data_IF_899449148819
#
_entry.id   IF_899449148819
#
_cell.length_a   1.000
_cell.length_b   1.000
_cell.length_c   1.000
_cell.angle_alpha   90.00
_cell.angle_beta   90.00
_cell.angle_gamma   90.00
#
_symmetry.space_group_name_H-M   'P 1'
#
loop_
_entity.id
_entity.type
_entity.pdbx_description
1 polymer ?
#
# COMPACT_ATOMS: atom_id res chain seq x y z
N UNK A 1 71.26 26.83 45.08
CA UNK A 1 69.53 27.66 45.53
C UNK A 1 68.98 27.06 43.92
N UNK A 2 69.82 26.31 43.34
CA UNK A 2 68.81 26.12 41.69
C UNK A 2 67.90 25.20 41.74
N UNK A 3 68.38 24.37 42.55
CA UNK A 3 67.75 22.29 42.18
C UNK A 3 66.30 22.44 43.18
N UNK A 4 65.84 23.61 43.35
CA UNK A 4 64.32 23.69 44.30
C UNK A 4 63.36 24.01 43.28
N UNK A 5 64.48 25.30 42.08
CA UNK A 5 63.26 25.55 41.02
C UNK A 5 63.13 24.62 39.94
N UNK A 6 63.80 24.29 39.62
CA UNK A 6 63.54 23.13 38.40
C UNK A 6 62.69 21.78 38.76
N UNK A 7 62.52 21.52 40.35
CA UNK A 7 61.02 20.66 40.57
C UNK A 7 60.04 21.58 40.40
N UNK A 8 59.79 22.27 40.46
CA UNK A 8 58.54 23.08 40.65
C UNK A 8 58.61 23.51 39.57
N UNK A 9 58.78 24.11 38.67
CA UNK A 9 58.78 23.69 36.86
C UNK A 9 58.24 22.68 36.61
N UNK A 10 58.82 21.36 36.87
CA UNK A 10 58.33 19.99 36.34
C UNK A 10 57.25 19.86 37.12
N UNK A 11 56.30 20.42 38.26
CA UNK A 11 55.25 19.57 39.10
C UNK A 11 54.07 20.71 37.93
N UNK A 12 54.59 21.59 37.58
CA UNK A 12 53.15 22.65 37.35
C UNK A 12 53.09 22.24 35.31
N UNK A 13 54.33 21.95 34.62
CA UNK A 13 54.08 21.19 33.00
C UNK A 13 53.41 20.17 33.52
N UNK A 14 53.38 19.23 34.46
CA UNK A 14 52.94 17.82 34.78
C UNK A 14 51.17 17.71 35.18
N UNK A 15 50.98 19.01 35.80
CA UNK A 15 49.37 18.98 36.20
C UNK A 15 48.98 19.98 35.12
N UNK A 16 49.68 20.82 34.05
CA UNK A 16 48.67 21.61 32.99
C UNK A 16 48.78 20.47 32.11
N UNK A 17 49.39 19.47 31.71
CA UNK A 17 49.39 18.51 30.77
C UNK A 17 48.60 17.51 30.72
N UNK A 18 48.28 17.20 32.34
CA UNK A 18 47.33 16.45 32.80
C UNK A 18 45.97 17.22 32.74
N UNK A 19 45.82 18.41 32.78
CA UNK A 19 44.22 18.84 32.82
C UNK A 19 43.83 19.02 31.40
N UNK A 20 44.82 19.35 30.35
CA UNK A 20 44.89 18.89 28.71
C UNK A 20 44.32 17.66 27.98
N UNK A 21 44.75 16.73 28.62
CA UNK A 21 44.30 15.14 28.71
C UNK A 21 42.92 15.13 28.91
N UNK A 22 42.03 15.60 30.09
CA UNK A 22 41.03 15.19 30.67
C UNK A 22 40.18 16.16 29.75
N UNK A 23 40.55 17.28 29.68
CA UNK A 23 39.37 18.40 28.79
C UNK A 23 39.45 17.70 27.69
N UNK A 24 40.80 17.31 26.51
CA UNK A 24 40.60 16.57 25.23
C UNK A 24 39.00 15.40 25.15
N UNK A 25 39.77 14.16 26.76
CA UNK A 25 38.48 13.72 26.67
C UNK A 25 37.51 13.31 27.31
N UNK A 26 36.75 14.36 27.94
CA UNK A 26 35.66 15.08 27.96
C UNK A 26 34.98 15.44 26.27
N UNK A 27 35.67 16.27 25.84
CA UNK A 27 35.19 16.69 24.81
C UNK A 27 35.24 15.51 23.75
N UNK A 28 36.57 14.65 23.67
CA UNK A 28 35.56 13.79 22.75
C UNK A 28 34.65 12.30 22.60
N UNK A 29 34.39 12.30 24.29
CA UNK A 29 33.36 11.64 25.12
C UNK A 29 31.72 12.71 24.52
N UNK A 30 32.31 13.98 24.59
CA UNK A 30 30.69 14.87 24.45
C UNK A 30 30.57 14.71 22.76
N UNK A 31 31.40 14.76 21.72
CA UNK A 31 31.04 14.63 20.52
C UNK A 31 30.49 13.51 20.32
N UNK A 32 31.17 12.34 20.72
CA UNK A 32 30.70 10.83 20.55
C UNK A 32 29.14 10.69 21.11
N UNK A 33 28.68 11.35 21.92
CA UNK A 33 27.19 11.33 23.07
C UNK A 33 26.49 12.22 21.47
N UNK A 34 27.12 13.35 21.39
CA UNK A 34 26.17 13.92 20.13
C UNK A 34 26.01 13.06 19.20
N UNK A 35 26.91 12.62 18.38
CA UNK A 35 26.88 11.87 16.96
C UNK A 35 26.11 10.46 17.45
N UNK A 36 25.91 9.97 18.35
CA UNK A 36 24.82 8.95 18.91
C UNK A 36 23.28 10.03 18.86
N UNK A 37 23.29 10.78 19.56
CA UNK A 37 21.98 11.52 19.37
C UNK A 37 21.34 11.60 18.41
N UNK A 38 22.15 12.14 17.24
CA UNK A 38 22.05 12.68 15.54
C UNK A 38 21.69 11.32 14.74
N UNK A 39 22.43 10.60 14.87
CA UNK A 39 22.35 8.63 14.53
C UNK A 39 20.77 8.24 14.93
N UNK A 40 20.46 8.58 16.17
CA UNK A 40 19.29 8.01 16.69
C UNK A 40 17.65 8.72 16.23
N UNK A 41 17.94 9.95 16.35
CA UNK A 41 17.23 11.68 15.61
C UNK A 41 16.88 11.33 13.73
N UNK A 42 17.79 11.08 13.27
CA UNK A 42 17.92 10.10 11.91
C UNK A 42 16.94 8.86 12.15
N UNK A 43 17.45 8.11 12.58
CA UNK A 43 16.47 6.96 12.75
C UNK A 43 15.35 6.64 13.14
N UNK A 44 15.02 7.56 14.09
CA UNK A 44 13.71 7.97 14.58
C UNK A 44 12.30 8.73 13.45
N UNK A 45 13.14 9.49 12.77
CA UNK A 45 13.11 10.13 11.91
C UNK A 45 12.40 9.35 10.11
N UNK A 46 13.62 8.65 9.66
CA UNK A 46 13.12 7.56 9.02
C UNK A 46 12.28 7.09 9.28
N UNK A 47 11.98 5.99 10.40
CA UNK A 47 11.10 5.20 11.04
C UNK A 47 9.86 6.36 10.41
N UNK A 48 9.48 7.30 11.23
CA UNK A 48 8.85 7.94 11.40
C UNK A 48 7.66 8.32 9.52
N UNK A 49 8.80 8.66 8.56
CA UNK A 49 8.56 8.99 7.34
C UNK A 49 8.05 7.55 6.57
N UNK A 50 8.70 6.31 6.55
CA UNK A 50 8.10 5.28 6.71
C UNK A 50 7.07 4.43 6.96
N UNK A 51 6.56 4.87 8.23
CA UNK A 51 5.31 4.74 8.74
C UNK A 51 4.10 5.16 7.94
N UNK A 52 4.60 6.53 7.66
CA UNK A 52 3.26 7.81 6.99
C UNK A 52 3.32 7.50 5.71
N UNK A 53 4.39 7.47 4.75
CA UNK A 53 5.20 7.55 3.62
C UNK A 53 5.18 6.11 3.34
N UNK A 54 4.36 5.11 3.16
CA UNK A 54 5.32 3.93 2.26
C UNK A 54 5.10 4.04 0.88
N UNK A 55 6.51 4.55 0.51
CA UNK A 55 6.30 4.52 -1.17
C UNK A 55 7.05 2.90 -1.65
N UNK A 56 5.83 2.28 -2.32
CA UNK A 56 6.20 0.89 -2.97
C UNK A 56 6.38 1.38 -4.13
N UNK A 57 7.92 1.75 -4.57
CA UNK A 57 8.63 1.37 -5.04
C UNK A 57 9.16 -0.39 -5.87
N UNK A 58 8.27 -0.26 -7.28
CA UNK A 58 7.96 -1.47 -7.50
C UNK A 58 9.12 -1.28 -8.77
N UNK A 59 10.69 -2.15 -7.85
CA UNK A 59 11.55 -2.27 -9.38
C UNK A 59 11.65 -3.25 -9.73
N UNK A 60 10.72 -4.35 -10.54
CA UNK A 60 10.70 -4.98 -11.32
C UNK A 60 10.42 -4.41 -12.85
N UNK A 61 11.63 -4.67 -13.60
CA UNK A 61 11.82 -4.65 -14.92
C UNK A 61 10.63 -4.20 -15.63
N UNK A 62 9.61 -5.50 -15.07
CA UNK A 62 7.81 -5.59 -15.94
C UNK A 62 6.86 -4.73 -15.56
N UNK A 63 7.36 -4.06 -14.37
CA UNK A 63 5.69 -2.82 -13.72
C UNK A 63 4.46 -3.67 -12.99
N UNK A 64 4.84 -4.54 -12.88
CA UNK A 64 3.67 -6.05 -12.96
C UNK A 64 3.09 -6.00 -11.44
N UNK A 65 3.20 -4.84 -10.45
CA UNK A 65 3.02 -4.67 -9.51
C UNK A 65 2.71 -3.29 -9.27
N UNK A 66 2.79 -2.58 -10.13
CA UNK A 66 2.30 -1.21 -10.40
C UNK A 66 0.82 -0.77 -11.38
N UNK A 67 -0.03 -0.29 -10.98
CA UNK A 67 -1.07 0.19 -11.88
C UNK A 67 -0.52 1.37 -12.86
N UNK A 68 -1.41 0.87 -14.23
CA UNK A 68 -1.84 1.55 -15.58
C UNK A 68 -1.32 3.41 -14.99
N UNK A 69 -1.04 4.28 -15.88
CA UNK A 69 -0.88 5.37 -15.77
C UNK A 69 -2.61 5.81 -15.95
N UNK A 70 -3.12 5.28 -16.35
CA UNK A 70 -5.01 5.48 -16.37
C UNK A 70 -5.68 4.87 -15.65
N UNK A 71 -5.29 3.70 -14.90
CA UNK A 71 -5.37 3.63 -13.86
C UNK A 71 -5.68 4.36 -12.53
N UNK A 72 -4.33 4.43 -12.54
CA UNK A 72 -3.82 5.51 -11.76
C UNK A 72 -4.84 7.38 -11.59
N UNK A 73 -4.88 7.48 -12.27
CA UNK A 73 -6.08 8.75 -13.35
C UNK A 73 -7.06 8.62 -12.65
N UNK A 74 -7.60 7.23 -12.97
CA UNK A 74 -9.45 7.08 -12.99
C UNK A 74 -9.62 7.38 -11.18
N UNK A 75 -8.29 6.15 -10.48
CA UNK A 75 -8.46 6.06 -9.05
C UNK A 75 -8.75 7.84 -8.03
N UNK A 76 -7.56 8.44 -8.66
CA UNK A 76 -7.33 9.86 -8.29
C UNK A 76 -8.39 10.23 -8.37
N UNK A 77 -9.25 10.55 -9.05
CA UNK A 77 -10.30 11.65 -9.87
C UNK A 77 -12.18 10.68 -9.47
N UNK A 78 -11.92 9.88 -8.43
CA UNK A 78 -13.14 9.50 -7.82
C UNK A 78 -14.02 10.68 -7.14
N UNK A 79 -14.48 10.89 -7.29
CA UNK A 79 -15.76 11.86 -7.00
C UNK A 79 -16.48 11.07 -5.38
N UNK A 80 -16.65 9.77 -5.44
CA UNK A 80 -17.51 9.45 -4.42
C UNK A 80 -16.87 7.80 -3.99
N UNK A 81 -16.64 7.87 -2.60
CA UNK A 81 -16.22 6.59 -2.04
C UNK A 81 -16.64 5.25 -2.57
N UNK A 82 -15.87 4.38 -2.34
CA UNK A 82 -15.74 3.36 -3.19
C UNK A 82 -15.48 2.12 -2.24
N UNK A 83 -16.37 1.07 -1.89
CA UNK A 83 -16.29 -0.02 -0.96
C UNK A 83 -15.86 -1.52 -2.12
N UNK A 84 -14.49 -2.12 -1.95
CA UNK A 84 -14.41 -3.59 -2.59
C UNK A 84 -13.97 -4.40 -1.59
N UNK A 85 -14.84 -5.35 -1.83
CA UNK A 85 -15.09 -6.63 -0.42
C UNK A 85 -14.57 -7.93 -1.63
N UNK A 86 -13.40 -8.46 -1.23
CA UNK A 86 -12.94 -9.71 -1.77
C UNK A 86 -13.73 -11.12 -1.19
N UNK A 87 -13.79 -11.63 -1.54
CA UNK A 87 -14.71 -12.70 -1.10
C UNK A 87 -13.77 -14.51 -1.21
N UNK A 88 -12.32 -13.54 -1.37
CA UNK A 88 -11.73 -15.33 -1.94
C UNK A 88 -11.05 -15.36 -0.51
N UNK A 89 -10.64 -16.96 -0.90
CA UNK A 89 -10.12 -17.94 0.25
C UNK A 89 -8.34 -18.31 -0.03
N UNK A 90 -7.85 -17.71 1.13
CA UNK A 90 -6.27 -17.64 0.37
C UNK A 90 -5.89 -19.16 0.87
N UNK A 91 -5.52 -19.60 -0.61
CA UNK A 91 -5.22 -20.92 -1.21
C UNK A 91 -3.86 -20.81 -1.79
N UNK A 92 -2.91 -22.06 -1.33
CA UNK A 92 -1.51 -22.31 -1.84
C UNK A 92 -2.08 -22.39 -3.78
N UNK A 93 -2.68 -22.93 -3.97
CA UNK A 93 -3.37 -23.42 -5.58
C UNK A 93 -3.96 -22.45 -5.69
N UNK A 94 -4.12 -21.41 -5.41
CA UNK A 94 -4.99 -20.36 -5.83
C UNK A 94 -3.37 -19.51 -6.59
N UNK A 95 -3.30 -19.43 -7.95
CA UNK A 95 -2.05 -19.17 -8.71
C UNK A 95 -2.92 -17.18 -8.84
N UNK A 96 -3.13 -16.58 -9.02
CA UNK A 96 -3.45 -15.52 -9.51
C UNK A 96 -3.90 -14.90 -7.86
N UNK A 97 -4.36 -15.70 -6.49
CA UNK A 97 -4.57 -14.60 -5.40
C UNK A 97 -3.87 -13.45 -4.79
N UNK A 98 -2.41 -14.01 -4.78
CA UNK A 98 -1.74 -12.87 -4.47
C UNK A 98 -1.89 -11.34 -5.45
N UNK A 99 -1.83 -12.03 -7.07
CA UNK A 99 -2.02 -10.61 -8.18
C UNK A 99 -3.28 -10.10 -7.46
N UNK A 100 -4.38 -10.61 -7.41
CA UNK A 100 -5.70 -9.94 -6.85
C UNK A 100 -5.53 -8.97 -5.81
N UNK A 101 -5.08 -9.61 -4.65
CA UNK A 101 -4.99 -8.76 -3.33
C UNK A 101 -4.09 -7.53 -3.68
N UNK A 102 -2.53 -8.07 -4.12
CA UNK A 102 -1.61 -7.02 -4.90
C UNK A 102 -2.61 -5.28 -5.18
N UNK A 103 -3.13 -5.96 -6.23
CA UNK A 103 -3.97 -4.92 -7.04
C UNK A 103 -5.19 -3.94 -6.18
N UNK A 104 -5.94 -4.80 -5.67
CA UNK A 104 -6.44 -4.16 -4.53
C UNK A 104 -6.04 -3.34 -3.28
N UNK A 105 -4.51 -3.81 -2.50
CA UNK A 105 -4.08 -3.28 -2.12
C UNK A 105 -3.20 -1.49 -3.06
N UNK A 106 -3.26 -1.40 -4.17
CA UNK A 106 -2.62 -0.34 -4.90
C UNK A 106 -3.71 0.21 -5.27
N UNK A 107 -4.61 -0.15 -5.17
CA UNK A 107 -6.21 0.95 -5.18
C UNK A 107 -6.21 1.73 -4.11
N UNK A 108 -6.21 0.97 -2.83
CA UNK A 108 -6.31 1.67 -1.69
C UNK A 108 -5.20 2.96 -1.48
N UNK A 109 -3.84 1.95 -1.77
CA UNK A 109 -3.23 3.11 -1.73
C UNK A 109 -3.09 4.45 -2.64
N UNK A 110 -3.36 4.24 -4.00
CA UNK A 110 -3.18 5.24 -4.79
C UNK A 110 -4.79 6.48 -4.38
N UNK A 111 -6.01 6.15 -4.18
CA UNK A 111 -6.83 6.94 -3.63
C UNK A 111 -7.64 6.69 -2.43
N UNK A 112 -7.44 7.49 -1.22
CA UNK A 112 -7.81 7.26 0.20
C UNK A 112 -9.67 7.00 -0.26
N UNK A 113 -10.12 7.29 -1.19
CA UNK A 113 -12.17 6.89 -1.60
C UNK A 113 -12.08 5.73 -1.87
N UNK A 114 -10.94 4.53 -2.47
CA UNK A 114 -10.84 3.37 -1.98
C UNK A 114 -10.71 2.41 -0.99
N UNK A 115 -12.14 1.88 -0.41
CA UNK A 115 -12.10 0.75 0.74
C UNK A 115 -11.61 -0.16 0.84
N UNK A 116 -10.56 -0.87 0.61
CA UNK A 116 -10.42 -2.56 0.65
C UNK A 116 -10.95 -3.24 1.98
N UNK A 117 -12.17 -4.27 1.38
CA UNK A 117 -11.87 -5.70 2.42
C UNK A 117 -11.82 -7.02 2.13
N UNK A 118 -10.79 -7.89 2.66
CA UNK A 118 -10.53 -9.19 2.09
C UNK A 118 -11.66 -9.47 3.34
N UNK A 119 -12.51 -10.71 3.18
CA UNK A 119 -13.67 -11.64 3.40
C UNK A 119 -13.14 -12.77 3.56
N UNK A 120 -12.48 -13.43 4.30
CA UNK A 120 -12.50 -14.92 4.06
C UNK A 120 -13.82 -15.80 4.38
N UNK A 121 -14.40 -16.69 2.87
CA UNK A 121 -16.18 -17.26 3.05
C UNK A 121 -16.32 -18.64 4.19
N UNK A 122 -15.33 -18.72 4.70
CA UNK A 122 -15.86 -19.93 5.33
C UNK A 122 -15.59 -19.31 6.84
N UNK A 123 -14.71 -18.31 6.78
CA UNK A 123 -14.79 -17.94 8.50
C UNK A 123 -15.36 -16.38 8.89
N UNK A 124 -15.92 -16.15 7.64
CA UNK A 124 -16.37 -14.28 8.23
C UNK A 124 -18.30 -14.60 7.46
N UNK A 125 -18.90 -15.48 7.83
CA UNK A 125 -20.33 -15.83 7.37
C UNK A 125 -20.96 -14.86 7.93
N UNK A 126 -21.22 -14.43 9.29
CA UNK A 126 -22.08 -13.88 9.60
C UNK A 126 -21.51 -11.85 8.64
N UNK A 127 -20.43 -11.44 8.57
CA UNK A 127 -20.14 -10.44 7.80
C UNK A 127 -20.80 -10.42 6.27
N UNK A 128 -20.40 -11.38 5.97
CA UNK A 128 -21.03 -11.68 3.89
C UNK A 128 -22.56 -11.66 4.35
N UNK A 129 -22.91 -12.09 5.02
CA UNK A 129 -25.05 -12.26 5.20
C UNK A 129 -25.40 -11.16 5.13
N UNK A 130 -24.73 -9.96 6.23
CA UNK A 130 -25.10 -8.48 6.52
C UNK A 130 -24.10 -7.77 5.52
N UNK A 131 -23.22 -7.74 4.50
CA UNK A 131 -22.96 -7.30 2.89
C UNK A 131 -24.09 -7.61 2.44
N UNK A 132 -24.15 -8.85 1.96
CA UNK A 132 -25.15 -9.18 0.99
C UNK A 132 -27.00 -8.04 1.18
N UNK A 133 -27.07 -8.25 2.78
CA UNK A 133 -28.55 -7.62 3.33
C UNK A 133 -28.44 -5.99 2.70
N UNK A 134 -27.16 -5.55 3.44
CA UNK A 134 -26.60 -4.26 3.00
C UNK A 134 -26.56 -3.45 1.30
N UNK A 135 -26.32 -4.32 0.34
CA UNK A 135 -26.20 -4.36 -1.11
C UNK A 135 -27.58 -4.84 -1.67
N UNK A 136 -28.50 -4.96 -0.94
CA UNK A 136 -29.43 -5.51 -1.55
C UNK A 136 -29.22 -6.62 -2.56
N UNK A 137 -28.03 -7.54 -2.45
CA UNK A 137 -27.51 -8.58 -3.48
C UNK A 137 -28.34 -9.98 -3.21
N UNK A 138 -28.80 -10.54 -4.26
CA UNK A 138 -29.12 -11.69 -3.73
C UNK A 138 -27.98 -12.84 -3.74
N UNK A 139 -28.07 -13.75 -2.13
CA UNK A 139 -27.48 -14.83 -2.18
C UNK A 139 -26.50 -15.32 -3.08
N UNK A 140 -27.20 -15.34 -4.29
CA UNK A 140 -26.35 -16.15 -5.28
C UNK A 140 -25.16 -15.54 -5.47
N UNK A 141 -25.13 -14.09 -5.56
CA UNK A 141 -24.18 -13.14 -6.19
C UNK A 141 -23.14 -12.95 -5.22
N UNK A 142 -23.15 -13.42 -4.01
CA UNK A 142 -22.27 -13.39 -2.75
C UNK A 142 -21.74 -14.74 -2.98
N UNK A 143 -20.81 -14.55 -3.94
CA UNK A 143 -20.03 -16.11 -4.17
C UNK A 143 -18.60 -16.14 -3.55
N UNK A 144 -18.31 -17.13 -3.63
CA UNK A 144 -17.13 -17.58 -3.20
C UNK A 144 -16.34 -17.12 -4.57
N UNK A 145 -14.96 -16.94 -4.19
CA UNK A 145 -14.30 -16.55 -5.81
C UNK A 145 -14.96 -15.42 -6.48
N UNK A 146 -15.15 -13.90 -5.96
CA UNK A 146 -15.66 -12.91 -6.28
C UNK A 146 -15.07 -11.92 -5.98
N UNK A 147 -15.07 -10.42 -6.43
CA UNK A 147 -14.53 -9.02 -5.97
C UNK A 147 -15.80 -8.56 -6.36
N UNK A 148 -16.51 -7.54 -5.09
CA UNK A 148 -17.39 -7.06 -5.18
C UNK A 148 -17.19 -5.10 -4.88
N UNK A 149 -17.42 -4.83 -6.26
CA UNK A 149 -17.70 -3.29 -5.96
C UNK A 149 -18.79 -2.48 -5.33
N UNK A 150 -19.00 -1.99 -4.78
CA UNK A 150 -19.83 -0.95 -4.32
C UNK A 150 -19.34 0.49 -4.26
N UNK A 151 -20.64 1.76 -4.77
CA UNK A 151 -20.33 3.07 -4.80
C UNK A 151 -21.64 3.51 -4.25
N UNK A 152 -22.38 3.47 -3.19
CA UNK A 152 -23.68 3.95 -2.70
C UNK A 152 -24.71 3.09 -2.77
N UNK A 153 -25.48 3.27 -3.48
CA UNK A 153 -26.77 1.81 -3.73
C UNK A 153 -25.87 1.41 -5.18
N UNK A 154 -25.12 1.57 -5.84
CA UNK A 154 -24.36 0.81 -6.83
C UNK A 154 -23.69 -0.16 -6.84
N UNK A 155 -23.66 -1.62 -7.17
CA UNK A 155 -22.94 -2.68 -7.28
C UNK A 155 -22.58 -3.42 -8.42
N UNK A 156 -21.32 -3.85 -8.42
CA UNK A 156 -20.79 -4.77 -9.43
C UNK A 156 -19.78 -5.85 -8.66
N UNK A 157 -20.73 -6.99 -9.31
CA UNK A 157 -19.98 -8.34 -9.23
C UNK A 157 -18.51 -9.07 -9.83
N UNK A 158 -17.92 -9.19 -9.65
CA UNK A 158 -16.69 -9.89 -10.60
C UNK A 158 -16.28 -10.84 -10.16
N UNK A 159 -16.46 -12.53 -10.79
CA UNK A 159 -16.01 -13.47 -10.78
C UNK A 159 -14.75 -13.78 -11.20
N UNK A 160 -13.96 -14.28 -10.33
CA UNK A 160 -12.62 -14.58 -10.72
C UNK A 160 -12.30 -15.22 -11.74
N UNK A 161 -13.08 -16.32 -12.41
CA UNK A 161 -12.89 -16.73 -13.44
C UNK A 161 -13.33 -15.67 -14.85
N UNK A 162 -13.94 -14.90 -14.48
CA UNK A 162 -13.56 -12.97 -15.86
C UNK A 162 -12.20 -12.83 -15.60
N UNK A 163 -11.52 -12.70 -14.57
CA UNK A 163 -10.17 -12.16 -14.03
C UNK A 163 -9.36 -12.91 -14.94
N UNK A 164 -9.26 -14.26 -15.15
CA UNK A 164 -8.35 -15.42 -16.19
C UNK A 164 -8.92 -15.51 -17.23
N UNK A 165 -7.95 -15.26 -18.48
CA UNK A 165 -8.28 -15.47 -19.82
C UNK A 165 -8.22 -17.36 -19.31
N UNK A 166 -9.17 -17.64 -20.34
CA UNK A 166 -9.04 -19.79 -19.70
C UNK A 166 -7.95 -19.78 -21.33
N UNK A 167 -7.65 -18.72 -22.34
CA UNK A 167 -6.07 -19.82 -23.23
C UNK A 167 -5.21 -19.49 -22.85
N UNK A 168 -4.03 -20.52 -23.32
CA UNK A 168 -3.49 -20.74 -23.02
C UNK A 168 -1.72 -20.13 -23.64
N UNK A 169 -1.40 -19.22 -23.29
CA UNK A 169 -1.01 -19.10 -21.73
C UNK A 169 -1.70 -18.29 -21.56
N UNK A 170 -2.49 -18.78 -19.79
CA UNK A 170 -3.49 -18.02 -19.07
C UNK A 170 -2.94 -16.47 -18.82
N UNK A 171 -3.98 -15.86 -19.47
CA UNK A 171 -3.22 -14.23 -18.66
C UNK A 171 -4.10 -13.74 -17.58
N UNK A 172 -3.28 -13.07 -16.86
CA UNK A 172 -4.74 -12.42 -16.10
C UNK A 172 -4.64 -11.03 -16.18
N UNK A 173 -5.77 -10.37 -16.09
CA UNK A 173 -6.86 -9.20 -16.71
C UNK A 173 -7.49 -8.51 -15.31
N UNK A 174 -6.61 -8.79 -14.32
CA UNK A 174 -7.49 -8.13 -12.90
C UNK A 174 -7.29 -6.52 -12.86
N UNK A 175 -6.68 -6.19 -13.33
CA UNK A 175 -6.49 -4.40 -13.52
C UNK A 175 -7.86 -4.26 -14.23
N UNK A 176 -7.37 -3.74 -15.63
CA UNK A 176 -8.63 -3.93 -16.66
C UNK A 176 -10.28 -4.22 -16.20
N UNK A 177 -10.43 -5.42 -15.39
CA UNK A 177 -12.03 -5.71 -15.11
C UNK A 177 -12.22 -5.14 -14.24
N UNK A 178 -11.66 -5.07 -13.19
CA UNK A 178 -11.40 -4.15 -11.39
C UNK A 178 -11.75 -3.10 -12.07
N UNK A 179 -11.17 -1.95 -12.48
CA UNK A 179 -10.80 -0.54 -13.30
C UNK A 179 -12.19 -0.22 -13.71
N UNK A 180 -12.66 -1.49 -14.88
CA UNK A 180 -13.87 -1.05 -15.61
C UNK A 180 -15.38 -1.26 -14.71
N UNK A 181 -15.17 -2.47 -13.49
CA UNK A 181 -16.12 -2.56 -12.36
C UNK A 181 -15.80 -1.19 -11.62
N UNK A 182 -15.17 -0.40 -11.36
CA UNK A 182 -15.34 0.85 -10.94
C UNK A 182 -15.81 1.96 -11.23
N UNK A 183 -15.41 1.97 -12.65
CA UNK A 183 -16.16 2.90 -13.58
C UNK A 183 -17.57 2.43 -14.00
N UNK A 184 -18.28 1.62 -13.61
CA UNK A 184 -18.74 0.96 -13.37
C UNK A 184 -20.29 1.27 -12.59
N UNK A 185 -19.56 1.34 -11.55
CA UNK A 185 -20.67 1.40 -10.40
C UNK A 185 -20.53 3.09 -10.17
N UNK A 186 -19.63 4.05 -10.25
CA UNK A 186 -19.33 5.43 -9.94
C UNK A 186 -20.16 6.22 -10.98
N UNK A 187 -20.69 5.47 -12.37
CA UNK A 187 -20.85 6.30 -13.40
C UNK A 187 -22.92 6.45 -12.88
N UNK A 188 -23.08 7.37 -12.62
CA UNK A 188 -24.79 7.95 -12.74
C UNK A 188 -25.94 7.46 -13.49
N UNK A 189 -25.40 7.02 -15.15
CA UNK A 189 -26.34 7.31 -15.75
C UNK A 189 -25.88 5.56 -16.58
N UNK A 190 -26.64 4.46 -16.16
CA UNK A 190 -26.22 3.53 -17.54
C UNK A 190 -26.67 4.25 -18.96
N UNK A 191 -25.66 4.47 -19.70
CA UNK A 191 -25.69 4.71 -20.89
C UNK A 191 -26.42 3.15 -22.20
N UNK A 192 -27.60 4.16 -22.46
CA UNK A 192 -28.20 2.82 -22.99
C UNK A 192 -27.31 2.93 -24.54
N UNK A 193 -27.07 2.10 -25.02
CA UNK A 193 -27.04 2.10 -26.36
C UNK A 193 -28.05 1.68 -27.27
N UNK A 194 -28.54 1.75 -28.24
CA UNK A 194 -29.36 1.78 -28.62
C UNK A 194 -29.13 1.33 -30.54
N UNK A 195 -29.46 0.42 -31.08
CA UNK A 195 -29.10 -0.50 -31.88
C UNK A 195 -30.62 -0.23 -33.23
N UNK A 196 -30.12 0.57 -34.16
CA UNK A 196 -30.90 1.35 -34.97
C UNK A 196 -31.10 -0.35 -36.17
N UNK A 197 -32.69 -1.29 -36.41
CA UNK A 197 -32.38 -2.75 -37.06
C UNK A 197 -33.27 -1.77 -38.53
N UNK A 198 -33.08 -1.65 -39.86
CA UNK A 198 -33.84 -1.52 -40.68
C UNK A 198 -33.40 -0.61 -42.01
N UNK A 199 -32.25 -1.17 -42.01
CA UNK A 199 -32.11 0.03 -43.60
C UNK A 199 -30.85 -0.39 -44.26
N UNK A 200 -31.09 -1.93 -44.32
CA UNK A 200 -30.36 -2.90 -45.13
C UNK A 200 -28.77 -3.07 -44.91
N UNK A 201 -28.16 -2.39 -43.97
CA UNK A 201 -27.05 -2.34 -43.38
C UNK A 201 -27.24 -4.36 -43.07
N UNK A 202 -26.17 -5.17 -43.84
CA UNK A 202 -25.69 -6.80 -43.28
C UNK A 202 -24.72 -6.58 -42.87
#
# INVERSE_FOLDING_TARGET
MEVGKSLKNKEVTTSENSKDMKNKKTLIGANVIVMILIAVAIFVFVSYINDRHYYRCDMTASGRYSLSSKTKKILKNLDQPIFVTSLLVQRPDYRFYGQIVDILEEYKYVSDKVTVNLLNPLLDGTKITELAEKLKMDKKQVQLGSVIFACGDNSKHVMLKEVIENEFPFKFKGEEIFTSAILSVTRDKQTNVYFTKGHGER
#
